data_IF_052993187840
#
_entry.id   IF_052993187840
#
_cell.length_a   1.000
_cell.length_b   1.000
_cell.length_c   1.000
_cell.angle_alpha   90.00
_cell.angle_beta   90.00
_cell.angle_gamma   90.00
#
_symmetry.space_group_name_H-M   'P 1'
#
loop_
_entity.id
_entity.type
_entity.pdbx_description
1 polymer ?
#
# COMPACT_ATOMS: atom_id res chain seq x y z
N UNK A 1 -18.04 -36.28 -18.92
CA UNK A 1 -16.53 -36.38 -18.27
C UNK A 1 -16.27 -37.66 -18.72
N UNK A 2 -17.05 -39.25 -18.67
CA UNK A 2 -16.02 -40.11 -19.36
C UNK A 2 -15.97 -40.26 -20.95
N UNK A 3 -16.39 -39.62 -21.90
CA UNK A 3 -16.08 -39.22 -23.11
C UNK A 3 -14.61 -38.45 -23.57
N UNK A 4 -14.59 -37.51 -22.65
CA UNK A 4 -13.82 -36.35 -23.20
C UNK A 4 -12.23 -36.87 -22.41
N UNK A 5 -12.22 -37.98 -21.38
CA UNK A 5 -10.87 -38.23 -20.90
C UNK A 5 -10.39 -39.27 -21.99
N UNK A 6 -11.29 -40.36 -22.42
CA UNK A 6 -10.88 -41.31 -23.43
C UNK A 6 -10.45 -40.60 -24.64
N UNK A 7 -11.29 -39.54 -25.08
CA UNK A 7 -10.66 -38.66 -26.35
C UNK A 7 -8.99 -38.11 -26.29
N UNK A 8 -8.77 -37.60 -25.36
CA UNK A 8 -7.42 -37.14 -24.82
C UNK A 8 -6.37 -38.41 -24.48
N UNK A 9 -6.79 -39.73 -24.23
CA UNK A 9 -5.82 -40.75 -23.97
C UNK A 9 -5.84 -41.29 -25.45
N UNK A 10 -6.68 -41.39 -26.07
CA UNK A 10 -6.37 -41.53 -27.82
C UNK A 10 -5.21 -40.99 -28.51
N UNK A 11 -5.40 -39.01 -28.42
CA UNK A 11 -4.34 -38.37 -29.42
C UNK A 11 -3.65 -38.92 -28.48
N UNK A 12 -2.81 -38.56 -27.33
CA UNK A 12 -1.38 -39.02 -26.69
C UNK A 12 -1.04 -39.82 -26.69
N UNK A 13 -1.72 -41.18 -26.82
CA UNK A 13 -1.29 -42.34 -27.68
C UNK A 13 -0.52 -42.98 -28.62
N UNK A 14 -1.03 -41.40 -30.18
CA UNK A 14 -1.04 -41.31 -31.30
C UNK A 14 0.42 -40.54 -31.22
N UNK A 15 0.46 -39.66 -30.27
CA UNK A 15 1.92 -38.80 -30.19
C UNK A 15 2.69 -39.33 -29.57
N UNK A 16 2.75 -40.19 -28.75
CA UNK A 16 3.48 -41.10 -27.92
C UNK A 16 4.52 -42.36 -28.81
N UNK A 17 3.22 -42.81 -29.72
CA UNK A 17 3.28 -43.80 -31.00
C UNK A 17 4.63 -43.26 -31.85
N UNK A 18 4.37 -41.85 -32.13
CA UNK A 18 5.33 -41.09 -32.82
C UNK A 18 6.30 -40.54 -32.64
N UNK A 19 6.66 -40.55 -30.97
CA UNK A 19 7.72 -40.15 -30.70
C UNK A 19 8.82 -41.28 -30.19
N UNK A 20 8.06 -42.70 -30.24
CA UNK A 20 8.70 -43.61 -30.48
C UNK A 20 8.79 -43.97 -31.51
N UNK A 21 8.39 -43.99 -32.83
CA UNK A 21 8.82 -44.35 -34.11
C UNK A 21 9.88 -42.99 -34.72
N UNK A 22 9.80 -41.64 -34.11
CA UNK A 22 11.14 -41.05 -34.63
C UNK A 22 12.24 -41.42 -33.89
N UNK A 23 12.06 -41.59 -32.70
CA UNK A 23 13.30 -42.09 -31.85
C UNK A 23 13.81 -43.92 -32.45
N UNK A 24 13.00 -44.06 -32.89
CA UNK A 24 13.72 -45.76 -33.05
C UNK A 24 12.50 -46.17 -34.37
N UNK A 25 13.17 -46.09 -35.64
CA UNK A 25 12.04 -46.18 -36.51
C UNK A 25 12.28 -47.58 -36.58
N UNK A 26 13.02 -48.63 -36.94
CA UNK A 26 13.31 -49.46 -37.21
C UNK A 26 12.56 -50.90 -36.26
N UNK A 27 12.18 -50.30 -34.97
CA UNK A 27 11.05 -51.10 -34.67
C UNK A 27 9.57 -50.68 -35.32
N UNK A 28 9.38 -50.10 -36.23
CA UNK A 28 8.23 -50.27 -36.70
C UNK A 28 8.09 -50.82 -37.99
N UNK A 29 6.82 -51.30 -38.95
CA UNK A 29 7.16 -51.36 -40.08
C UNK A 29 6.13 -50.32 -40.85
N UNK A 30 6.59 -50.07 -42.28
CA UNK A 30 6.11 -49.60 -42.92
C UNK A 30 4.44 -48.95 -42.73
N UNK A 31 3.27 -49.78 -42.94
CA UNK A 31 2.34 -49.83 -42.85
C UNK A 31 1.85 -48.98 -41.26
N UNK A 32 2.39 -49.74 -40.24
CA UNK A 32 2.61 -48.77 -38.77
C UNK A 32 3.03 -47.43 -38.68
N UNK A 33 4.41 -46.84 -39.99
CA UNK A 33 4.81 -45.76 -39.79
C UNK A 33 3.49 -44.59 -40.64
N UNK A 34 3.12 -45.28 -41.68
CA UNK A 34 2.09 -44.73 -42.52
C UNK A 34 0.84 -44.53 -41.87
N UNK A 35 0.18 -45.25 -40.86
CA UNK A 35 -0.99 -45.02 -39.98
C UNK A 35 -1.04 -44.09 -39.22
N UNK A 36 0.09 -43.63 -38.42
CA UNK A 36 1.11 -43.20 -37.17
C UNK A 36 0.94 -41.66 -38.06
N UNK A 37 1.62 -41.40 -39.40
CA UNK A 37 1.67 -39.93 -40.03
C UNK A 37 0.43 -39.61 -40.48
N UNK A 38 -0.84 -40.58 -41.19
CA UNK A 38 -1.98 -40.32 -41.19
C UNK A 38 -2.89 -39.68 -40.12
N UNK A 39 -2.59 -40.24 -39.10
CA UNK A 39 -3.50 -39.89 -37.82
C UNK A 39 -2.62 -38.47 -37.18
N UNK A 40 -1.72 -38.56 -37.33
CA UNK A 40 -1.20 -37.07 -36.88
C UNK A 40 -1.07 -36.48 -37.78
N UNK A 41 -1.20 -36.47 -38.97
CA UNK A 41 -1.37 -35.24 -39.66
C UNK A 41 -3.22 -34.67 -39.67
N UNK A 42 -3.62 -35.71 -39.92
CA UNK A 42 -5.25 -35.50 -39.86
C UNK A 42 -5.80 -34.54 -38.60
N UNK A 43 -5.09 -34.76 -37.18
CA UNK A 43 -5.38 -34.78 -36.03
C UNK A 43 -4.90 -33.02 -35.86
N UNK A 44 -3.55 -32.43 -36.51
CA UNK A 44 -2.65 -31.31 -36.43
C UNK A 44 -3.32 -30.37 -37.37
N UNK A 45 -4.13 -30.99 -38.50
CA UNK A 45 -5.03 -29.84 -39.22
C UNK A 45 -6.36 -29.70 -38.66
N UNK A 46 -7.43 -30.53 -38.45
CA UNK A 46 -8.41 -30.12 -37.62
C UNK A 46 -8.13 -29.10 -36.33
N UNK A 47 -6.85 -29.37 -35.42
CA UNK A 47 -6.41 -28.48 -34.64
C UNK A 47 -6.01 -26.81 -35.51
N UNK A 48 -5.19 -26.94 -36.55
CA UNK A 48 -5.17 -25.39 -37.08
C UNK A 48 -5.94 -25.28 -37.62
N UNK A 49 -6.85 -25.56 -38.23
CA UNK A 49 -8.49 -25.15 -38.62
C UNK A 49 -9.06 -24.59 -37.74
N UNK A 50 -9.27 -25.40 -36.84
CA UNK A 50 -9.95 -24.88 -35.06
C UNK A 50 -9.23 -23.48 -34.52
N UNK A 51 -8.22 -23.59 -34.39
CA UNK A 51 -7.07 -22.52 -33.98
C UNK A 51 -7.57 -21.26 -34.97
N UNK A 52 -7.40 -21.51 -36.20
CA UNK A 52 -8.01 -19.90 -37.02
C UNK A 52 -9.18 -19.79 -36.87
N UNK A 53 -10.40 -20.17 -36.64
CA UNK A 53 -11.51 -19.65 -36.08
C UNK A 53 -11.31 -19.05 -34.97
N UNK A 54 -11.06 -19.92 -34.34
CA UNK A 54 -10.83 -19.06 -32.81
C UNK A 54 -10.03 -17.55 -32.80
N UNK A 55 -9.20 -17.70 -33.23
CA UNK A 55 -8.68 -15.95 -34.08
C UNK A 55 -9.18 -15.02 -34.55
N UNK A 56 -9.74 -15.80 -35.59
CA UNK A 56 -10.93 -14.79 -36.80
C UNK A 56 -12.09 -14.52 -35.52
N UNK A 57 -12.23 -15.25 -34.99
CA UNK A 57 -13.11 -15.12 -33.30
C UNK A 57 -13.28 -13.78 -32.39
N UNK A 58 -11.78 -13.79 -31.86
CA UNK A 58 -11.14 -13.08 -31.45
C UNK A 58 -10.85 -11.52 -32.09
N UNK A 59 -10.28 -11.60 -33.53
CA UNK A 59 -10.05 -10.23 -33.88
C UNK A 59 -11.42 -9.44 -34.34
N UNK A 60 -12.40 -10.67 -34.64
CA UNK A 60 -14.15 -9.85 -34.65
C UNK A 60 -14.83 -9.38 -33.91
N UNK A 61 -13.98 -9.55 -32.24
CA UNK A 61 -14.09 -9.00 -30.85
C UNK A 61 -15.36 -10.41 -30.28
N UNK A 62 -15.50 -11.29 -31.00
CA UNK A 62 -16.56 -12.30 -30.66
C UNK A 62 -15.69 -12.96 -29.45
N UNK A 63 -14.91 -12.55 -28.38
CA UNK A 63 -14.13 -13.64 -27.37
C UNK A 63 -15.12 -14.79 -26.73
N UNK A 64 -15.65 -14.76 -26.32
CA UNK A 64 -16.67 -15.95 -25.94
C UNK A 64 -17.13 -16.98 -26.68
N UNK A 65 -17.22 -16.66 -28.18
CA UNK A 65 -17.53 -17.74 -28.91
C UNK A 65 -16.03 -18.08 -29.28
N UNK A 66 -15.24 -17.61 -29.12
CA UNK A 66 -13.72 -17.92 -29.56
C UNK A 66 -13.29 -19.44 -28.56
N UNK A 67 -13.35 -18.55 -27.24
CA UNK A 67 -13.20 -19.41 -26.05
C UNK A 67 -14.33 -20.83 -26.05
N UNK A 68 -15.43 -20.59 -26.57
CA UNK A 68 -16.09 -21.58 -26.19
C UNK A 68 -15.87 -22.98 -27.23
N UNK A 69 -15.49 -22.35 -28.78
CA UNK A 69 -15.22 -22.98 -29.69
C UNK A 69 -13.82 -23.86 -29.46
N UNK A 70 -13.06 -23.17 -28.88
CA UNK A 70 -11.81 -23.80 -27.94
C UNK A 70 -11.53 -24.65 -27.08
N UNK A 71 -13.19 -24.25 -26.35
CA UNK A 71 -13.34 -25.51 -25.10
C UNK A 71 -14.01 -26.56 -25.56
N UNK A 72 -14.49 -26.88 -26.51
CA UNK A 72 -15.24 -27.91 -27.52
C UNK A 72 -14.30 -29.23 -27.39
N UNK A 73 -14.54 -30.48 -26.94
CA UNK A 73 -13.70 -31.46 -27.07
C UNK A 73 -13.27 -31.93 -28.34
N UNK A 74 -11.75 -32.22 -28.56
CA UNK A 74 -10.80 -32.16 -27.02
C UNK A 74 -10.40 -30.77 -27.40
N UNK A 75 -9.94 -30.57 -26.16
CA UNK A 75 -9.78 -28.82 -25.48
C UNK A 75 -8.34 -28.49 -26.25
N UNK A 76 -8.74 -27.57 -27.44
CA UNK A 76 -8.14 -26.80 -28.10
C UNK A 76 -6.28 -26.94 -27.46
N UNK A 77 -6.40 -25.94 -26.08
CA UNK A 77 -5.04 -25.70 -26.25
C UNK A 77 -4.09 -26.66 -25.46
N UNK A 78 -5.04 -28.23 -24.67
CA UNK A 78 -4.59 -28.63 -24.75
C UNK A 78 -3.85 -29.94 -25.70
N UNK A 79 -4.44 -29.97 -27.07
CA UNK A 79 -4.20 -30.65 -28.11
C UNK A 79 -3.25 -29.84 -28.74
N UNK A 80 -2.92 -28.69 -28.75
CA UNK A 80 -2.08 -27.56 -29.41
C UNK A 80 -0.79 -27.92 -28.63
N UNK A 81 -0.68 -28.39 -27.09
CA UNK A 81 0.17 -28.88 -26.35
C UNK A 81 1.10 -29.75 -26.54
N UNK A 82 0.46 -31.07 -26.57
CA UNK A 82 0.50 -32.12 -26.87
C UNK A 82 1.27 -32.58 -28.19
N UNK A 83 0.88 -31.48 -29.28
CA UNK A 83 1.25 -31.64 -30.58
C UNK A 83 2.61 -30.89 -30.81
N UNK A 84 2.75 -30.24 -30.10
CA UNK A 84 3.80 -29.33 -29.83
C UNK A 84 5.01 -30.24 -28.59
N UNK A 85 5.92 -31.01 -29.81
CA UNK A 85 6.91 -31.83 -28.82
C UNK A 85 8.15 -31.84 -29.65
N UNK A 86 9.53 -32.24 -29.18
CA UNK A 86 11.12 -31.93 -29.83
C UNK A 86 11.07 -32.92 -31.08
N UNK A 87 10.67 -34.46 -30.78
CA UNK A 87 10.74 -35.16 -31.55
C UNK A 87 9.97 -34.88 -32.87
N UNK A 88 9.01 -33.84 -33.02
CA UNK A 88 8.30 -33.43 -33.91
C UNK A 88 8.88 -33.58 -35.50
N UNK A 89 10.41 -32.40 -35.25
CA UNK A 89 10.99 -32.31 -36.27
C UNK A 89 11.60 -33.50 -37.07
N UNK A 90 12.23 -34.12 -36.38
CA UNK A 90 12.55 -35.32 -36.83
C UNK A 90 11.58 -36.53 -37.09
N UNK A 91 10.61 -37.09 -36.90
CA UNK A 91 9.47 -37.42 -37.00
C UNK A 91 9.04 -36.59 -39.02
N UNK A 92 9.25 -35.92 -39.15
CA UNK A 92 8.71 -35.13 -40.56
C UNK A 92 9.71 -35.19 -41.20
N UNK A 93 11.22 -35.02 -40.96
CA UNK A 93 12.12 -35.61 -41.84
C UNK A 93 12.34 -37.12 -42.30
N UNK A 94 11.89 -38.05 -41.28
CA UNK A 94 11.39 -39.59 -41.62
C UNK A 94 10.40 -39.60 -42.66
N UNK A 95 9.07 -38.86 -42.06
CA UNK A 95 7.70 -38.81 -43.16
C UNK A 95 7.68 -38.30 -44.88
N UNK A 96 8.95 -37.62 -44.37
CA UNK A 96 9.41 -36.92 -46.08
C UNK A 96 10.38 -38.00 -46.59
N UNK A 97 11.18 -38.61 -46.10
CA UNK A 97 12.30 -39.41 -46.65
C UNK A 97 11.50 -40.79 -47.37
N UNK A 98 9.86 -41.13 -46.37
CA UNK A 98 9.55 -42.14 -46.67
C UNK A 98 8.24 -41.91 -47.61
N UNK A 99 8.05 -40.64 -48.58
CA UNK A 99 6.84 -40.15 -48.84
C UNK A 99 5.50 -40.53 -48.16
N UNK A 100 5.86 -40.32 -46.72
CA UNK A 100 4.35 -40.16 -45.76
C UNK A 100 3.75 -38.76 -45.72
N UNK A 101 2.70 -38.86 -45.14
CA UNK A 101 1.82 -37.43 -45.49
C UNK A 101 2.71 -36.69 -43.92
N UNK A 102 2.86 -35.62 -44.16
CA UNK A 102 3.80 -34.52 -43.74
C UNK A 102 2.27 -33.79 -42.49
N UNK A 103 2.64 -33.80 -40.99
CA UNK A 103 1.70 -33.14 -40.19
C UNK A 103 1.81 -31.71 -40.57
N UNK A 104 0.72 -30.81 -40.73
CA UNK A 104 0.86 -29.16 -41.01
C UNK A 104 1.45 -28.83 -39.60
N UNK A 105 2.42 -27.71 -39.69
CA UNK A 105 3.20 -26.93 -38.50
C UNK A 105 1.49 -25.96 -37.61
N UNK A 106 1.48 -25.83 -36.29
CA UNK A 106 0.91 -25.27 -35.83
C UNK A 106 1.28 -24.04 -35.58
N UNK A 107 0.20 -22.79 -35.67
CA UNK A 107 0.83 -21.47 -35.53
C UNK A 107 0.79 -21.38 -34.07
N UNK A 108 2.05 -21.40 -33.78
CA UNK A 108 2.13 -20.96 -32.56
C UNK A 108 1.87 -19.65 -31.59
N UNK A 109 2.19 -18.67 -32.52
CA UNK A 109 1.80 -17.12 -32.00
C UNK A 109 0.30 -17.30 -31.95
N UNK A 110 -0.68 -18.23 -33.27
CA UNK A 110 -2.11 -17.57 -32.95
C UNK A 110 -2.76 -18.82 -31.15
N UNK A 111 -1.68 -19.83 -31.27
CA UNK A 111 -2.05 -20.92 -29.84
C UNK A 111 -1.89 -19.40 -28.29
N UNK A 112 -0.60 -19.00 -28.85
CA UNK A 112 -0.59 -17.72 -27.73
C UNK A 112 -1.42 -16.45 -27.53
N UNK A 113 -2.21 -16.15 -29.08
CA UNK A 113 -3.35 -15.26 -28.94
C UNK A 113 -4.31 -15.79 -28.05
N UNK A 114 -4.64 -16.87 -28.16
CA UNK A 114 -6.00 -17.85 -27.40
C UNK A 114 -5.65 -17.72 -25.99
N UNK A 115 -4.39 -18.53 -25.60
CA UNK A 115 -3.73 -18.49 -24.41
C UNK A 115 -4.04 -17.62 -23.40
N UNK A 116 -3.55 -15.76 -24.41
CA UNK A 116 -3.91 -14.39 -23.46
C UNK A 116 -5.49 -14.02 -23.55
N UNK A 117 -6.38 -15.14 -24.19
CA UNK A 117 -7.92 -14.78 -24.12
C UNK A 117 -8.22 -15.54 -23.24
N UNK A 118 -7.78 -16.88 -22.94
CA UNK A 118 -8.26 -17.71 -21.64
C UNK A 118 -7.83 -16.71 -20.64
N UNK A 119 -6.04 -16.41 -20.30
CA UNK A 119 -6.33 -15.57 -18.93
C UNK A 119 -6.45 -14.60 -19.02
N UNK A 120 -7.36 -13.74 -19.32
CA UNK A 120 -8.12 -12.40 -19.10
C UNK A 120 -9.38 -13.02 -18.83
N UNK A 121 -10.10 -14.33 -19.21
CA UNK A 121 -11.17 -14.41 -18.99
C UNK A 121 -11.30 -15.28 -17.80
N UNK A 122 -10.37 -15.16 -17.27
CA UNK A 122 -10.25 -16.21 -15.96
C UNK A 122 -10.71 -14.90 -14.42
N UNK A 123 -10.85 -13.78 -14.60
CA UNK A 123 -10.81 -12.42 -13.48
C UNK A 123 -12.71 -12.15 -13.65
N UNK A 124 -12.82 -12.57 -14.88
CA UNK A 124 -14.44 -12.26 -15.03
C UNK A 124 -15.32 -13.77 -14.62
N UNK A 125 -15.27 -14.97 -14.91
CA UNK A 125 -15.79 -15.93 -14.55
C UNK A 125 -15.82 -15.70 -12.87
N UNK A 126 -14.48 -15.66 -12.20
CA UNK A 126 -14.71 -15.66 -10.58
C UNK A 126 -15.32 -14.71 -10.07
N UNK A 127 -15.62 -14.02 -10.72
CA UNK A 127 -16.16 -12.08 -10.18
C UNK A 127 -17.85 -12.51 -10.30
N UNK A 128 -18.66 -13.38 -11.54
CA UNK A 128 -19.97 -13.61 -12.15
C UNK A 128 -20.01 -14.39 -11.37
N UNK A 129 -19.56 -15.49 -10.49
CA UNK A 129 -19.60 -16.38 -9.14
C UNK A 129 -19.82 -15.85 -8.40
N UNK A 130 -18.88 -15.21 -7.86
CA UNK A 130 -19.36 -13.74 -6.63
C UNK A 130 -20.55 -13.17 -6.35
N UNK A 131 -20.65 -12.69 -8.14
CA UNK A 131 -21.73 -11.75 -8.05
C UNK A 131 -23.40 -12.98 -7.77
N UNK A 132 -23.14 -14.36 -8.27
CA UNK A 132 -24.23 -15.25 -7.88
C UNK A 132 -24.56 -15.34 -6.60
N UNK A 133 -23.54 -15.80 -6.12
CA UNK A 133 -22.83 -15.89 -4.38
C UNK A 133 -23.67 -15.06 -3.69
N UNK A 134 -23.51 -13.68 -4.12
CA UNK A 134 -23.78 -12.53 -3.15
C UNK A 134 -25.26 -12.19 -3.56
N UNK A 135 -25.70 -12.49 -4.37
CA UNK A 135 -27.08 -12.43 -4.84
C UNK A 135 -27.87 -13.39 -4.27
N UNK A 136 -27.53 -14.38 -3.81
CA UNK A 136 -28.41 -15.97 -3.27
C UNK A 136 -27.87 -15.25 -1.39
N UNK A 137 -27.06 -14.85 -1.29
CA UNK A 137 -26.70 -14.69 0.08
C UNK A 137 -27.37 -13.41 0.73
N UNK A 138 -27.96 -12.63 -0.45
CA UNK A 138 -28.34 -11.54 -0.11
C UNK A 138 -27.47 -10.44 0.68
N UNK A 139 -26.35 -10.78 0.29
CA UNK A 139 -25.06 -9.33 0.63
C UNK A 139 -25.19 -8.33 1.07
N UNK A 140 -24.60 -7.39 1.84
CA UNK A 140 -25.10 -5.87 2.37
C UNK A 140 -24.63 -5.53 0.65
N UNK A 141 -25.41 -4.50 0.50
CA UNK A 141 -25.29 -3.27 -1.01
C UNK A 141 -23.83 -3.15 -1.29
N UNK A 142 -23.12 -2.83 -0.52
CA UNK A 142 -21.34 -2.04 -0.48
C UNK A 142 -20.59 -3.10 -1.29
N UNK A 143 -20.73 -4.53 -0.65
CA UNK A 143 -20.23 -5.55 -1.31
C UNK A 143 -20.87 -6.49 -2.52
N UNK A 144 -21.60 -5.77 -2.98
CA UNK A 144 -22.54 -6.40 -4.28
C UNK A 144 -22.09 -4.74 -4.99
N UNK A 145 -22.37 -3.81 -4.89
CA UNK A 145 -21.68 -2.81 -5.39
C UNK A 145 -20.14 -3.05 -5.29
N UNK A 146 -19.29 -3.36 -4.85
CA UNK A 146 -17.75 -3.69 -5.39
C UNK A 146 -17.33 -4.69 -6.35
N UNK A 147 -18.56 -5.98 -6.18
CA UNK A 147 -17.82 -7.26 -7.22
C UNK A 147 -18.18 -6.46 -8.47
N UNK A 148 -19.55 -5.79 -8.57
CA UNK A 148 -20.62 -4.94 -9.66
C UNK A 148 -19.27 -4.27 -10.46
N UNK A 149 -18.66 -2.81 -9.63
CA UNK A 149 -17.91 -1.73 -9.94
C UNK A 149 -17.14 -2.79 -11.08
N UNK A 150 -15.95 -3.87 -10.23
CA UNK A 150 -15.11 -4.97 -11.11
C UNK A 150 -15.66 -5.67 -12.27
N UNK A 151 -16.82 -5.95 -12.10
CA UNK A 151 -17.87 -6.54 -13.87
C UNK A 151 -17.75 -5.44 -14.53
N UNK A 152 -18.21 -4.13 -14.35
CA UNK A 152 -17.94 -3.40 -15.20
C UNK A 152 -16.93 -2.96 -15.79
N UNK A 153 -15.85 -2.27 -14.97
CA UNK A 153 -14.40 -2.65 -15.77
C UNK A 153 -13.97 -3.94 -16.12
N UNK A 154 -14.11 -4.86 -16.03
CA UNK A 154 -13.89 -6.01 -17.15
C UNK A 154 -14.26 -5.91 -18.30
N UNK A 155 -15.75 -5.39 -18.49
CA UNK A 155 -16.04 -5.37 -19.67
C UNK A 155 -17.52 -4.15 -20.11
N UNK A 156 -16.79 -3.14 -19.55
CA UNK A 156 -17.62 -1.66 -19.65
C UNK A 156 -19.04 -2.19 -20.70
N UNK A 157 -18.90 -2.86 -22.23
CA UNK A 157 -19.74 -2.66 -23.44
C UNK A 157 -21.43 -3.32 -22.61
N UNK A 158 -21.30 -4.10 -21.87
CA UNK A 158 -22.33 -4.59 -21.27
C UNK A 158 -23.20 -3.76 -20.29
N UNK A 159 -24.19 -3.58 -21.15
CA UNK A 159 -25.24 -2.34 -20.61
C UNK A 159 -26.30 -2.47 -19.58
N UNK A 160 -26.60 -3.99 -19.13
CA UNK A 160 -27.07 -4.31 -18.14
C UNK A 160 -26.18 -4.53 -16.46
N UNK A 161 -25.16 -4.17 -16.65
CA UNK A 161 -24.33 -4.08 -15.57
C UNK A 161 -23.93 -2.82 -14.90
N UNK A 162 -24.31 -1.94 -15.78
CA UNK A 162 -24.11 -0.23 -16.03
C UNK A 162 -25.38 0.55 -15.54
N UNK A 163 -26.54 -0.46 -15.94
CA UNK A 163 -27.78 0.03 -15.16
C UNK A 163 -28.08 -0.15 -14.39
N UNK A 164 -27.56 -1.52 -14.17
CA UNK A 164 -27.59 -2.04 -12.49
C UNK A 164 -27.18 -1.24 -11.62
N UNK A 165 -25.93 -1.02 -12.08
CA UNK A 165 -24.32 -0.57 -11.15
C UNK A 165 -25.32 1.38 -10.76
N UNK A 166 -26.10 2.03 -12.00
CA UNK A 166 -26.66 2.91 -11.77
C UNK A 166 -28.10 2.74 -10.16
N UNK A 167 -28.70 1.78 -10.81
CA UNK A 167 -29.66 1.27 -9.73
C UNK A 167 -29.07 1.02 -8.59
N UNK A 168 -28.17 0.52 -8.07
CA UNK A 168 -27.12 0.17 -7.08
C UNK A 168 -26.57 1.23 -5.99
N UNK A 169 -26.21 2.05 -6.91
CA UNK A 169 -25.72 3.09 -6.16
C UNK A 169 -26.98 4.25 -5.94
N UNK A 170 -27.67 4.61 -6.53
CA UNK A 170 -28.85 5.17 -5.88
C UNK A 170 -29.24 4.61 -5.14
N UNK A 171 -29.63 3.18 -4.76
CA UNK A 171 -29.94 2.57 -3.46
C UNK A 171 -29.37 2.77 -2.10
N UNK A 172 -27.96 3.13 -2.51
CA UNK A 172 -26.86 2.89 -1.46
C UNK A 172 -26.81 4.59 -0.57
N UNK A 173 -26.91 4.86 -1.43
CA UNK A 173 -27.28 6.57 -1.27
C UNK A 173 -27.95 6.82 -0.31
N UNK A 174 -29.00 6.49 -0.21
CA UNK A 174 -30.24 6.28 0.35
C UNK A 174 -30.21 5.17 1.38
N UNK A 175 -29.71 4.33 1.24
CA UNK A 175 -29.92 3.44 2.81
C UNK A 175 -28.82 4.06 3.57
N UNK A 176 -27.36 4.89 3.15
CA UNK A 176 -26.81 5.57 3.96
C UNK A 176 -27.04 6.99 5.15
N UNK A 177 -28.46 7.59 3.42
CA UNK A 177 -28.73 8.70 4.41
C UNK A 177 -30.21 8.15 5.28
N UNK A 178 -30.62 7.33 5.08
CA UNK A 178 -31.62 6.76 6.23
C UNK A 178 -31.15 5.81 7.53
N UNK A 179 -29.57 5.56 7.28
CA UNK A 179 -29.20 5.25 8.33
C UNK A 179 -28.12 6.01 8.93
N UNK A 180 -27.90 6.88 8.78
CA UNK A 180 -27.18 8.34 9.32
C UNK A 180 -27.69 8.72 10.50
N UNK A 181 -28.98 8.74 10.73
CA UNK A 181 -29.37 9.17 12.20
C UNK A 181 -29.09 8.05 12.92
N UNK A 182 -29.35 6.60 13.09
CA UNK A 182 -28.81 5.69 13.65
C UNK A 182 -27.32 5.60 14.39
N UNK A 183 -26.08 5.59 13.03
CA UNK A 183 -24.98 5.46 13.50
C UNK A 183 -24.58 7.10 13.74
N UNK A 184 -25.04 7.85 13.69
CA UNK A 184 -24.69 9.46 14.30
C UNK A 184 -25.46 9.09 15.94
N UNK A 185 -26.66 8.52 16.49
CA UNK A 185 -26.65 8.09 17.53
C UNK A 185 -25.87 7.27 18.16
N UNK A 186 -25.32 6.59 17.90
CA UNK A 186 -24.42 5.42 18.62
C UNK A 186 -23.28 6.11 18.69
N UNK A 187 -22.60 7.19 17.98
CA UNK A 187 -21.26 7.00 17.80
C UNK A 187 -20.09 6.93 17.07
N UNK A 188 -20.94 5.70 16.41
CA UNK A 188 -19.80 4.61 15.48
C UNK A 188 -18.82 5.42 14.58
N UNK A 189 -18.00 5.79 14.60
CA UNK A 189 -16.81 6.48 14.52
C UNK A 189 -16.75 5.95 12.71
N UNK A 190 -16.28 4.08 13.47
CA UNK A 190 -15.98 3.31 12.33
C UNK A 190 -16.62 3.86 11.01
N UNK A 191 -17.80 3.43 11.43
CA UNK A 191 -18.85 3.24 9.92
C UNK A 191 -18.71 4.47 9.34
N UNK A 192 -18.65 5.94 10.23
CA UNK A 192 -18.43 7.04 9.52
C UNK A 192 -17.60 7.39 9.04
N UNK A 193 -16.15 6.85 9.54
CA UNK A 193 -14.80 6.92 8.63
C UNK A 193 -15.07 6.27 7.01
N UNK A 194 -15.82 4.74 6.98
CA UNK A 194 -15.93 4.12 6.22
C UNK A 194 -16.68 4.76 5.01
N UNK A 195 -17.86 5.31 5.26
CA UNK A 195 -18.64 6.47 4.53
C UNK A 195 -17.96 7.36 4.18
N UNK A 196 -16.81 8.08 4.58
CA UNK A 196 -16.28 9.15 4.09
C UNK A 196 -15.39 8.63 2.94
N UNK A 197 -14.79 7.23 3.35
CA UNK A 197 -13.79 6.72 1.91
C UNK A 197 -15.10 6.23 0.91
N UNK A 198 -15.73 6.03 1.42
CA UNK A 198 -16.95 5.63 0.03
C UNK A 198 -17.43 6.87 -0.43
N UNK A 199 -17.54 7.87 -0.03
CA UNK A 199 -18.40 9.01 -0.76
C UNK A 199 -17.40 9.55 -1.38
N UNK A 200 -16.10 9.39 -0.93
CA UNK A 200 -14.85 10.44 -1.81
C UNK A 200 -14.34 9.45 -2.72
N UNK A 201 -14.56 8.41 -3.20
CA UNK A 201 -14.24 7.42 -4.42
C UNK A 201 -14.31 8.16 -5.76
N UNK A 202 -13.88 8.04 -6.57
CA UNK A 202 -13.62 8.91 -8.19
C UNK A 202 -14.67 8.14 -8.87
N UNK A 203 -15.50 6.83 -8.02
CA UNK A 203 -15.90 5.15 -8.57
C UNK A 203 -17.32 5.78 -9.11
N UNK A 204 -18.40 6.86 -8.19
CA UNK A 204 -19.19 6.76 -8.70
C UNK A 204 -19.90 7.27 -10.03
N UNK A 205 -20.75 7.04 -10.53
CA UNK A 205 -21.72 6.67 -11.52
C UNK A 205 -22.62 8.52 -11.73
N UNK A 206 -23.36 7.88 -10.29
CA UNK A 206 -24.01 8.49 -9.88
C UNK A 206 -23.69 9.84 -9.37
N UNK A 207 -24.09 10.97 -8.84
CA UNK A 207 -23.23 12.08 -8.52
C UNK A 207 -23.91 12.19 -7.03
N UNK A 208 -23.23 12.00 -6.05
CA UNK A 208 -23.22 11.93 -4.80
C UNK A 208 -24.26 13.00 -4.47
N UNK A 209 -24.84 13.28 -3.25
CA UNK A 209 -25.70 14.37 -2.76
C UNK A 209 -24.74 15.33 -1.72
N UNK A 210 -24.18 16.29 -1.81
CA UNK A 210 -23.23 17.43 -1.61
C UNK A 210 -24.28 17.41 0.21
N UNK A 211 -25.51 17.22 0.10
CA UNK A 211 -26.04 17.40 1.50
C UNK A 211 -25.65 15.88 2.51
N UNK A 212 -25.75 14.83 1.84
CA UNK A 212 -25.36 13.76 2.67
C UNK A 212 -23.79 13.92 2.93
N UNK A 213 -23.30 14.14 2.00
CA UNK A 213 -21.66 14.20 1.94
C UNK A 213 -21.30 15.31 3.44
N UNK A 214 -21.99 16.65 3.47
CA UNK A 214 -21.85 17.29 4.68
C UNK A 214 -21.61 16.80 5.83
N UNK A 215 -23.37 15.91 5.90
CA UNK A 215 -23.69 15.25 6.87
C UNK A 215 -22.67 14.80 7.84
N UNK A 216 -22.78 13.49 7.39
CA UNK A 216 -21.91 12.02 7.20
C UNK A 216 -20.79 13.04 7.68
N UNK A 217 -19.97 14.29 6.82
CA UNK A 217 -18.48 15.12 7.56
C UNK A 217 -19.09 15.54 9.12
N UNK A 218 -20.37 16.20 9.05
CA UNK A 218 -20.36 16.61 10.63
C UNK A 218 -20.47 15.40 11.52
N UNK A 219 -21.18 14.38 11.33
CA UNK A 219 -21.29 13.71 12.06
C UNK A 219 -20.32 13.11 12.28
N UNK A 220 -19.12 12.49 11.41
CA UNK A 220 -17.78 11.73 12.00
C UNK A 220 -16.92 13.23 12.89
N UNK A 221 -16.65 14.29 12.43
CA UNK A 221 -16.65 15.42 13.21
C UNK A 221 -16.64 15.41 14.99
N UNK A 222 -18.03 15.06 14.52
CA UNK A 222 -18.88 15.29 16.44
C UNK A 222 -18.21 13.96 16.93
N UNK A 223 -18.40 12.32 16.35
CA UNK A 223 -18.44 11.51 16.90
C UNK A 223 -16.45 11.49 17.03
N UNK A 224 -15.85 11.86 16.26
CA UNK A 224 -14.28 12.17 16.67
C UNK A 224 -13.96 13.18 17.87
N UNK A 225 -14.83 14.26 18.63
CA UNK A 225 -14.80 15.15 18.91
C UNK A 225 -15.06 14.44 20.04
N UNK A 226 -16.21 13.40 20.29
CA UNK A 226 -17.14 13.09 21.72
C UNK A 226 -15.83 11.90 22.03
N UNK A 227 -15.42 11.31 21.13
CA UNK A 227 -14.24 10.12 21.76
C UNK A 227 -13.08 10.65 22.22
N UNK A 228 -12.70 11.67 21.74
CA UNK A 228 -11.15 12.91 22.43
C UNK A 228 -11.43 13.35 23.51
N UNK A 229 -12.84 14.00 23.80
CA UNK A 229 -13.51 14.48 24.96
C UNK A 229 -13.55 13.47 26.26
N UNK A 230 -14.05 12.14 25.55
CA UNK A 230 -13.89 11.18 26.78
C UNK A 230 -12.02 10.18 26.84
N UNK A 231 -11.92 10.51 25.77
CA UNK A 231 -10.39 10.20 26.11
C UNK A 231 -9.36 10.84 27.48
N UNK A 232 -10.08 12.53 26.79
CA UNK A 232 -9.63 13.61 27.62
C UNK A 232 -9.80 13.49 29.39
N UNK A 233 -10.69 12.95 29.35
CA UNK A 233 -11.63 12.66 30.59
C UNK A 233 -11.10 11.46 31.88
N UNK A 234 -10.48 10.31 30.83
CA UNK A 234 -9.29 9.63 31.55
C UNK A 234 -8.03 9.88 31.09
N UNK A 235 -7.68 10.94 31.36
CA UNK A 235 -6.13 11.15 31.08
C UNK A 235 -5.98 12.42 32.19
N UNK A 236 -7.28 13.42 32.10
CA UNK A 236 -6.60 13.93 33.22
C UNK A 236 -6.41 13.93 34.72
N UNK A 237 -7.11 12.87 34.87
CA UNK A 237 -6.86 11.95 36.29
C UNK A 237 -5.23 11.38 36.74
N UNK A 238 -4.89 10.66 35.78
CA UNK A 238 -3.49 10.47 34.85
C UNK A 238 -2.43 11.52 35.31
N UNK A 239 -2.61 11.96 34.05
CA UNK A 239 -2.01 13.17 34.73
C UNK A 239 -1.88 14.62 35.90
N UNK A 240 -2.62 14.34 37.01
CA UNK A 240 -2.81 14.68 38.25
C UNK A 240 -1.83 13.77 39.08
N UNK A 241 -2.39 12.14 38.75
CA UNK A 241 -1.47 10.90 39.82
C UNK A 241 0.39 10.98 39.35
N UNK A 242 0.96 12.10 38.14
CA UNK A 242 1.71 11.62 37.81
C UNK A 242 2.54 12.88 38.16
N UNK A 243 1.95 13.72 37.96
CA UNK A 243 2.53 15.30 39.23
C UNK A 243 2.59 15.09 40.51
N UNK A 244 1.04 14.27 40.86
CA UNK A 244 1.86 13.96 42.91
C UNK A 244 2.49 13.04 42.79
N UNK A 245 2.96 12.10 42.16
CA UNK A 245 4.15 11.44 42.28
C UNK A 245 5.49 11.89 41.47
N UNK A 246 5.13 13.42 40.58
CA UNK A 246 6.56 13.96 40.85
C UNK A 246 7.25 13.28 39.35
N UNK A 247 6.67 12.59 38.78
CA UNK A 247 7.42 10.95 37.26
C UNK A 247 7.02 11.76 36.13
N UNK A 248 7.71 12.99 36.37
CA UNK A 248 8.15 13.63 35.00
C UNK A 248 8.27 13.01 33.71
N UNK A 249 9.14 11.71 33.71
CA UNK A 249 8.98 10.80 32.30
C UNK A 249 7.54 10.36 32.03
N UNK A 250 6.50 10.17 32.68
CA UNK A 250 5.07 9.66 32.60
C UNK A 250 4.38 11.12 32.20
N UNK A 251 4.20 11.87 32.93
CA UNK A 251 3.68 13.27 32.75
C UNK A 251 3.99 14.22 31.36
N UNK A 252 5.41 13.59 30.54
CA UNK A 252 5.33 14.13 29.53
C UNK A 252 4.91 13.38 28.68
N UNK A 253 4.65 12.24 28.65
CA UNK A 253 4.12 11.00 27.73
C UNK A 253 2.66 11.58 27.99
N UNK A 254 1.95 11.70 28.84
CA UNK A 254 0.96 11.71 29.01
C UNK A 254 0.02 13.40 28.13
N UNK A 255 1.09 14.16 28.67
CA UNK A 255 1.03 15.60 28.15
C UNK A 255 1.24 15.55 26.22
N UNK A 256 1.72 15.22 25.74
CA UNK A 256 2.06 15.03 24.76
C UNK A 256 0.62 14.10 24.28
N UNK A 257 0.02 13.13 24.70
CA UNK A 257 -1.20 12.35 24.64
C UNK A 257 -2.27 13.54 24.38
N UNK A 258 -2.74 14.60 25.54
CA UNK A 258 -2.98 15.19 26.11
C UNK A 258 -3.38 16.46 24.77
N UNK A 259 -2.07 16.68 24.43
CA UNK A 259 -1.76 17.93 23.49
C UNK A 259 -2.68 17.26 21.94
N UNK A 260 -2.23 16.16 21.67
CA UNK A 260 -2.53 15.79 20.30
C UNK A 260 -4.29 15.13 20.79
N UNK A 261 -4.73 15.27 21.57
CA UNK A 261 -6.37 14.91 21.55
C UNK A 261 -7.00 16.40 21.49
N UNK A 262 -6.45 17.69 22.02
CA UNK A 262 -6.76 19.25 22.02
C UNK A 262 -6.91 19.34 20.72
N UNK A 263 -5.88 18.92 20.13
CA UNK A 263 -5.84 18.73 18.30
C UNK A 263 -7.44 19.18 17.66
N UNK A 264 -8.36 17.40 18.55
CA UNK A 264 -9.10 17.23 17.86
C UNK A 264 -9.99 17.80 18.45
N UNK A 265 -9.93 17.70 19.82
CA UNK A 265 -11.53 18.20 20.56
C UNK A 265 -10.87 19.59 20.86
N UNK A 266 -10.99 20.49 20.57
CA UNK A 266 -10.60 21.92 21.57
C UNK A 266 -11.45 22.39 22.69
N UNK A 267 -10.75 22.12 24.14
CA UNK A 267 -11.62 23.10 25.06
C UNK A 267 -12.03 24.01 24.91
N UNK A 268 -12.99 24.73 25.98
CA UNK A 268 -13.20 25.92 25.68
C UNK A 268 -12.36 26.85 26.68
N UNK A 269 -12.33 27.97 27.05
CA UNK A 269 -11.22 28.84 28.31
C UNK A 269 -11.93 28.21 29.33
N UNK A 270 -13.05 27.88 29.82
CA UNK A 270 -13.60 27.57 31.09
C UNK A 270 -14.60 25.84 31.42
N UNK A 271 -13.54 25.31 31.05
CA UNK A 271 -13.53 23.44 30.29
C UNK A 271 -12.87 23.48 32.29
N UNK A 272 -13.92 22.78 33.33
CA UNK A 272 -13.43 21.76 33.78
C UNK A 272 -12.08 21.21 33.78
N UNK A 273 -11.96 20.48 32.85
CA UNK A 273 -11.10 19.64 32.63
C UNK A 273 -9.75 20.34 32.26
N UNK A 274 -9.88 21.31 31.49
CA UNK A 274 -8.61 21.99 31.32
C UNK A 274 -8.11 22.91 32.74
N UNK A 275 -9.04 23.01 33.43
CA UNK A 275 -8.61 23.55 35.02
C UNK A 275 -8.07 22.51 36.03
N UNK A 276 -8.63 21.35 36.06
CA UNK A 276 -7.87 20.35 36.56
C UNK A 276 -6.61 20.01 36.09
N UNK A 277 -6.03 19.86 35.39
CA UNK A 277 -4.84 19.54 34.74
C UNK A 277 -3.84 20.93 34.86
N UNK A 278 -4.49 21.81 34.59
CA UNK A 278 -3.22 22.83 34.27
C UNK A 278 -2.40 22.87 35.83
N UNK A 279 -2.17 22.38 36.96
CA UNK A 279 -1.38 22.60 37.87
C UNK A 279 -0.07 21.41 37.26
N UNK A 280 -0.31 20.22 36.83
CA UNK A 280 0.47 18.93 36.43
C UNK A 280 0.78 19.62 34.90
N UNK A 281 0.16 20.25 33.78
CA UNK A 281 0.90 20.75 32.88
C UNK A 281 1.65 22.01 32.85
N UNK A 282 1.60 22.85 34.34
CA UNK A 282 2.59 23.59 34.60
C UNK A 282 3.93 23.58 35.16
N UNK A 283 3.70 22.66 35.78
CA UNK A 283 4.60 22.05 36.47
C UNK A 283 5.63 21.02 35.51
N UNK A 284 4.88 20.61 34.59
CA UNK A 284 6.07 20.02 33.19
C UNK A 284 6.83 21.67 32.52
N UNK A 285 6.04 22.42 32.45
CA UNK A 285 6.19 23.51 31.63
C UNK A 285 7.40 24.08 32.63
N UNK A 286 7.59 24.53 33.98
CA UNK A 286 8.65 24.08 34.90
C UNK A 286 9.72 23.76 34.63
N UNK A 287 9.39 22.44 34.92
CA UNK A 287 10.74 21.74 34.35
C UNK A 287 11.41 21.36 32.80
N UNK A 288 10.45 21.74 32.13
CA UNK A 288 10.94 22.15 30.95
C UNK A 288 12.17 23.02 31.06
N UNK A 289 11.18 24.30 31.06
CA UNK A 289 12.28 25.95 31.05
C UNK A 289 13.78 25.50 32.15
N UNK A 290 13.73 24.55 33.31
CA UNK A 290 15.19 24.20 34.03
C UNK A 290 15.55 23.64 33.57
N UNK A 291 15.48 22.62 32.86
CA UNK A 291 16.01 21.70 32.21
C UNK A 291 16.95 22.54 30.81
N UNK A 292 16.14 23.45 30.13
CA UNK A 292 16.54 24.49 29.27
C UNK A 292 17.92 25.33 29.53
N UNK A 293 17.53 25.99 30.43
CA UNK A 293 17.99 27.08 31.46
C UNK A 293 19.65 26.01 31.89
N UNK A 294 19.19 25.01 32.38
CA UNK A 294 20.75 23.86 32.80
C UNK A 294 21.52 23.37 31.35
N UNK A 295 20.61 23.27 30.68
CA UNK A 295 21.62 22.85 29.29
C UNK A 295 22.32 24.26 28.50
N UNK A 296 21.29 25.23 28.67
CA UNK A 296 21.87 26.55 27.97
C UNK A 296 23.30 27.05 28.76
N UNK A 297 23.28 27.00 30.35
CA UNK A 297 24.33 27.26 31.45
C UNK A 297 25.59 26.16 31.07
N UNK A 298 25.21 25.32 30.64
CA UNK A 298 26.44 24.46 30.27
C UNK A 298 26.60 24.14 29.61
N UNK A 299 26.08 24.39 27.68
CA UNK A 299 27.03 25.09 26.46
C UNK A 299 27.58 26.69 26.67
N UNK A 300 26.94 27.62 27.34
CA UNK A 300 27.74 28.94 28.11
C UNK A 300 28.88 28.48 28.44
N UNK A 301 29.00 27.78 29.53
CA UNK A 301 30.05 27.49 30.04
C UNK A 301 31.34 26.79 29.11
N UNK A 302 31.06 25.43 28.63
CA UNK A 302 31.74 25.02 27.45
C UNK A 302 32.04 26.07 26.54
N UNK A 303 31.68 26.86 25.86
CA UNK A 303 32.38 28.13 25.26
C UNK A 303 32.90 28.80 26.02
N UNK A 304 32.85 29.27 27.09
CA UNK A 304 33.64 30.20 27.61
C UNK A 304 34.90 29.34 27.99
N UNK A 305 35.19 28.09 28.32
CA UNK A 305 36.37 27.06 28.62
C UNK A 305 36.90 27.19 27.15
N UNK A 306 36.15 26.84 26.22
CA UNK A 306 37.11 26.69 24.79
C UNK A 306 37.57 27.56 24.18
N UNK A 307 37.12 28.76 24.78
CA UNK A 307 37.45 30.17 24.18
C UNK A 307 38.85 30.84 25.47
N UNK A 308 38.48 30.48 26.59
CA UNK A 308 39.86 30.55 27.59
C UNK A 308 40.87 29.74 26.78
N UNK A 309 40.66 28.64 26.64
CA UNK A 309 41.51 27.78 26.02
C UNK A 309 42.38 27.74 24.30
N UNK A 310 41.38 28.78 24.06
CA UNK A 310 42.31 29.05 22.57
C UNK A 310 42.72 30.53 23.01
N UNK A 311 42.50 31.30 23.89
CA UNK A 311 43.30 32.73 24.42
C UNK A 311 42.74 33.78 23.34
N UNK A 312 41.08 33.82 23.63
CA UNK A 312 40.27 34.94 22.49
C UNK A 312 40.96 35.72 22.86
N UNK A 313 40.51 37.27 22.83
CA UNK A 313 40.12 38.25 22.76
C UNK A 313 39.30 38.84 24.34
N UNK A 314 39.65 39.74 25.19
CA UNK A 314 39.59 39.94 26.07
C UNK A 314 37.75 40.39 26.04
N UNK A 315 37.54 40.84 25.45
CA UNK A 315 36.47 41.26 24.80
C UNK A 315 35.41 40.36 24.79
N UNK A 316 35.77 39.19 23.68
CA UNK A 316 35.37 37.53 23.72
C UNK A 316 34.90 36.90 24.93
N UNK A 317 36.21 37.52 25.81
CA UNK A 317 35.58 36.59 26.66
C UNK A 317 34.82 36.81 28.18
N UNK A 318 34.81 38.47 28.11
CA UNK A 318 34.05 39.22 28.95
C UNK A 318 32.44 38.80 28.25
N UNK A 319 32.37 38.86 27.30
CA UNK A 319 30.83 38.97 26.60
C UNK A 319 30.38 37.16 27.57
N UNK A 320 31.17 36.16 26.45
CA UNK A 320 30.76 34.81 27.30
C UNK A 320 30.76 34.81 28.65
N UNK A 321 31.50 35.30 29.33
CA UNK A 321 31.34 34.99 31.02
C UNK A 321 30.36 35.93 31.28
N UNK A 322 29.49 37.15 31.06
CA UNK A 322 28.11 37.26 30.89
C UNK A 322 27.50 36.66 30.48
N UNK A 323 27.35 35.71 29.41
CA UNK A 323 26.07 34.83 28.84
C UNK A 323 26.07 33.89 29.40
N UNK A 324 27.55 33.06 30.04
CA UNK A 324 27.39 32.22 31.02
C UNK A 324 27.04 32.71 32.90
N UNK A 325 26.99 33.86 33.54
CA UNK A 325 26.61 33.83 34.15
C UNK A 325 25.13 34.57 34.48
N UNK A 326 24.93 35.12 33.00
CA UNK A 326 23.54 35.51 32.66
C UNK A 326 22.07 35.45 33.87
N UNK A 327 21.78 34.10 34.12
CA UNK A 327 20.83 33.77 34.89
C UNK A 327 20.95 34.02 36.41
N UNK A 328 22.26 33.94 37.16
CA UNK A 328 23.04 33.98 37.90
C UNK A 328 23.26 32.81 38.82
N UNK A 329 23.83 31.72 37.75
CA UNK A 329 24.09 30.48 38.02
C UNK A 329 25.52 30.48 37.77
N UNK A 330 26.15 30.06 39.08
CA UNK A 330 27.78 29.67 39.69
C UNK A 330 28.47 29.19 38.59
N UNK A 331 29.56 29.97 38.43
CA UNK A 331 30.66 29.16 36.99
C UNK A 331 31.20 28.00 37.98
N UNK A 332 31.84 26.62 37.06
CA UNK A 332 33.13 25.77 38.15
C UNK A 332 33.91 26.76 38.73
N UNK A 333 34.67 26.27 39.66
CA UNK A 333 35.61 27.19 40.15
C UNK A 333 36.94 27.66 39.81
N UNK A 334 37.10 26.60 38.76
CA UNK A 334 38.23 26.15 37.67
C UNK A 334 38.14 27.57 36.37
N UNK A 335 37.11 26.98 36.06
CA UNK A 335 36.89 28.36 34.97
C UNK A 335 36.52 29.69 35.41
N UNK A 336 35.94 29.66 36.70
CA UNK A 336 36.43 31.17 36.96
C UNK A 336 37.30 31.82 37.92
N UNK A 337 38.53 30.74 37.82
CA UNK A 337 39.67 31.22 38.42
C UNK A 337 40.52 31.63 36.84
N UNK A 338 40.27 30.71 35.93
CA UNK A 338 41.13 30.65 34.30
C UNK A 338 40.66 32.03 33.77
N UNK A 339 39.71 32.11 34.39
CA UNK A 339 38.92 33.34 33.66
C UNK A 339 39.81 34.77 33.98
N UNK A 340 39.65 34.97 35.94
CA UNK A 340 40.48 35.97 36.16
C UNK A 340 41.75 35.98 35.80
N UNK A 341 42.94 35.00 35.99
CA UNK A 341 44.13 35.02 35.41
C UNK A 341 43.96 35.60 34.14
N UNK A 342 43.35 35.20 33.07
CA UNK A 342 43.37 35.06 31.87
C UNK A 342 43.34 36.89 31.77
N UNK A 343 41.66 37.26 32.69
CA UNK A 343 41.82 38.53 32.11
C UNK A 343 42.87 39.86 33.19
N UNK A 344 43.80 39.41 33.90
CA UNK A 344 44.39 40.10 35.01
C UNK A 344 45.43 39.79 33.80
N UNK A 345 45.62 38.88 33.20
CA UNK A 345 47.06 39.00 31.91
C UNK A 345 46.99 39.57 30.65
N UNK A 346 45.73 40.15 30.19
CA UNK A 346 45.28 41.05 29.29
C UNK A 346 45.02 42.53 30.05
N UNK A 347 44.86 42.77 30.87
CA UNK A 347 44.60 43.79 31.39
C UNK A 347 46.26 44.70 31.97
N UNK A 348 47.28 43.75 32.55
CA UNK A 348 48.50 44.22 33.25
C UNK A 348 49.06 44.88 31.78
N UNK A 349 49.25 46.23 31.74
CA UNK A 349 50.43 46.83 30.87
C UNK A 349 51.12 46.72 30.56
N UNK A 350 51.77 46.99 29.21
CA UNK A 350 53.43 46.33 29.31
C UNK A 350 53.88 47.72 30.01
N UNK A 351 53.93 47.83 31.04
CA UNK A 351 55.07 49.01 32.01
C UNK A 351 55.98 48.92 31.57
N UNK A 352 56.77 48.06 31.17
CA UNK A 352 58.18 47.64 31.06
C UNK A 352 59.30 47.78 29.94
N UNK A 353 59.15 48.73 28.86
CA UNK A 353 60.04 49.54 28.41
C UNK A 353 59.73 50.54 27.44
N UNK A 354 60.81 51.68 28.57
CA UNK A 354 60.97 52.94 28.49
C UNK A 354 61.85 53.85 29.20
N UNK A 355 63.18 52.88 29.83
CA UNK A 355 64.16 53.85 29.98
C UNK A 355 65.87 53.52 29.77
N UNK A 356 65.69 53.52 28.36
CA UNK A 356 67.25 53.96 27.68
C UNK A 356 67.31 54.91 28.11
N UNK A 357 68.41 55.21 28.84
CA UNK A 357 69.04 56.47 29.49
C UNK A 357 70.35 56.60 28.15
N UNK A 358 69.78 57.98 27.78
CA UNK A 358 71.09 58.49 26.85
C UNK A 358 72.33 59.19 27.98
N UNK A 359 73.24 58.74 27.38
CA UNK A 359 74.73 59.97 27.64
C UNK A 359 75.34 59.73 28.80
N UNK A 360 76.82 60.07 29.32
CA UNK A 360 77.87 60.42 27.98
C UNK A 360 78.65 59.99 26.97
#
# INVERSE_FOLDING_TARGET
>A
MATTQADIHRYQRIVDGVRQAALSPAAFSTEELSALAGQLAQIARTAAERLQQCVELLRAGQRSEALRLASLPPNLVDLVAALDFPELETWRLLCEHLDLPLPPLLALEQAAELNEAYAAEQPLEQLLRLWRLQAIAAAPLAERLATLRRLVACDPQHSAWREDLLRFEKARLEEMAVALAKVRSQGDMATLAAWLAELNSPDWLTPVPKQLMAAVQSAHREAVREAALAELEKLAPRLHEAHAALDEALGRRLREQWNDLLALAPLGPQSPLAEQVAPALEWLADCDQKKARLAAHRRAVAALEKALDRRKPLAELDRLYTEATRHGEALPLEVQRRYQLAREQLIAPLDFQGQGLAMP
#
